data_IF_243476277026
#
_entry.id   IF_243476277026
#
_cell.length_a   1.000
_cell.length_b   1.000
_cell.length_c   1.000
_cell.angle_alpha   90.00
_cell.angle_beta   90.00
_cell.angle_gamma   90.00
#
_symmetry.space_group_name_H-M   'P 1'
#
loop_
_entity.id
_entity.type
_entity.pdbx_description
1 polymer ?
#
# COMPACT_ATOMS: atom_id res chain seq x y z
N UNK A 1 21.87 9.28 8.10
CA UNK A 1 20.94 10.24 8.31
C UNK A 1 20.51 10.91 7.14
N UNK A 2 19.70 10.50 6.22
CA UNK A 2 18.95 10.30 5.27
C UNK A 2 18.37 11.73 5.79
N UNK A 3 18.24 12.77 5.14
CA UNK A 3 17.87 14.30 5.44
C UNK A 3 16.62 14.01 4.49
N UNK A 4 15.09 14.26 5.32
CA UNK A 4 13.92 14.20 4.98
C UNK A 4 13.77 15.25 4.03
N UNK A 5 13.22 15.35 3.38
CA UNK A 5 12.71 15.95 1.69
C UNK A 5 11.69 17.06 2.22
N UNK A 6 12.04 18.00 2.69
CA UNK A 6 10.84 19.67 2.71
C UNK A 6 10.45 19.98 1.19
N UNK A 7 9.23 19.45 1.05
CA UNK A 7 8.57 19.89 -0.19
C UNK A 7 8.64 21.62 0.28
N UNK A 8 8.93 22.51 -1.17
CA UNK A 8 8.28 23.43 -1.02
C UNK A 8 7.10 23.98 -1.57
N UNK A 9 5.95 24.44 -0.36
CA UNK A 9 4.96 25.21 -1.04
C UNK A 9 4.54 25.44 0.28
N UNK A 10 4.70 27.01 0.54
CA UNK A 10 3.85 27.34 1.78
C UNK A 10 2.85 26.87 2.75
N UNK A 11 2.51 26.21 2.82
CA UNK A 11 2.15 24.71 4.43
C UNK A 11 2.86 24.05 4.54
N UNK A 12 3.13 24.14 5.74
CA UNK A 12 4.00 22.95 6.75
C UNK A 12 4.11 21.75 6.26
N UNK A 13 4.54 20.74 5.34
CA UNK A 13 4.67 19.78 4.77
C UNK A 13 5.38 19.25 6.28
N UNK A 14 4.76 18.52 7.22
CA UNK A 14 5.00 17.49 7.98
C UNK A 14 6.10 16.43 7.88
N UNK A 15 7.01 16.08 8.67
CA UNK A 15 8.17 15.25 8.28
C UNK A 15 7.15 14.18 8.57
N UNK A 16 7.46 13.62 6.70
CA UNK A 16 6.41 11.96 7.04
C UNK A 16 7.45 11.09 6.21
N UNK A 17 7.79 10.19 7.33
CA UNK A 17 8.72 8.96 7.30
C UNK A 17 8.34 8.38 5.66
N UNK A 18 8.96 7.96 5.40
CA UNK A 18 8.97 6.93 4.24
C UNK A 18 9.80 5.68 4.74
N UNK A 19 8.90 4.00 4.89
CA UNK A 19 9.65 3.09 5.60
C UNK A 19 9.41 1.92 4.68
N UNK A 20 9.03 1.82 3.55
CA UNK A 20 9.23 0.67 2.84
C UNK A 20 10.88 0.08 1.96
N UNK A 21 10.68 -0.92 2.66
CA UNK A 21 12.57 -1.13 2.63
C UNK A 21 11.92 -2.51 0.95
N UNK A 22 12.59 -2.78 0.12
CA UNK A 22 12.54 -3.41 -1.13
C UNK A 22 12.83 -5.24 -0.54
N UNK A 23 12.32 -6.44 -0.54
CA UNK A 23 12.33 -7.41 -0.39
C UNK A 23 11.96 -8.38 -1.42
N UNK A 24 12.76 -8.82 -1.97
CA UNK A 24 11.93 -9.80 -3.40
C UNK A 24 12.52 -10.99 -2.74
N UNK A 25 11.47 -11.93 -3.04
CA UNK A 25 11.25 -13.24 -2.79
C UNK A 25 11.45 -14.11 -4.23
N UNK A 26 12.03 -14.46 -4.56
CA UNK A 26 11.83 -15.58 -5.66
C UNK A 26 10.78 -16.47 -6.20
N UNK A 27 10.76 -17.20 -4.72
CA UNK A 27 9.28 -17.96 -4.84
C UNK A 27 8.13 -17.06 -4.97
N UNK A 28 8.03 -16.10 -4.29
CA UNK A 28 6.96 -14.90 -4.83
C UNK A 28 6.30 -15.33 -6.21
N UNK A 29 7.20 -15.37 -7.47
CA UNK A 29 6.79 -15.29 -8.88
C UNK A 29 6.10 -16.46 -8.82
N UNK A 30 5.75 -17.43 -8.47
CA UNK A 30 5.04 -18.78 -8.59
C UNK A 30 3.45 -18.29 -7.80
N UNK A 31 3.16 -16.99 -7.39
CA UNK A 31 1.51 -16.60 -6.66
C UNK A 31 1.48 -15.81 -7.23
N UNK A 32 1.33 -15.58 -8.37
CA UNK A 32 0.80 -14.91 -9.93
C UNK A 32 -0.57 -14.62 -9.22
N UNK A 33 -1.29 -13.66 -9.13
CA UNK A 33 -2.68 -13.52 -8.82
C UNK A 33 -4.00 -13.86 -10.19
N UNK A 34 -3.04 -14.08 -10.79
CA UNK A 34 -3.60 -14.42 -12.31
C UNK A 34 -4.07 -15.95 -12.55
N UNK A 35 -3.37 -16.96 -11.80
CA UNK A 35 -3.77 -18.28 -10.99
C UNK A 35 -5.07 -18.08 -10.85
N UNK A 36 -5.59 -17.27 -10.00
CA UNK A 36 -7.02 -16.95 -9.29
C UNK A 36 -8.20 -16.60 -9.75
N UNK A 37 -7.57 -15.84 -11.18
CA UNK A 37 -8.47 -14.78 -11.57
C UNK A 37 -8.73 -15.33 -13.15
N UNK A 38 -9.78 -15.66 -13.29
CA UNK A 38 -9.79 -16.33 -14.59
C UNK A 38 -9.71 -15.17 -15.99
N UNK A 39 -9.48 -15.50 -17.14
CA UNK A 39 -9.27 -14.33 -18.08
C UNK A 39 -10.82 -13.34 -17.99
N UNK A 40 -11.05 -12.30 -17.10
CA UNK A 40 -12.15 -11.71 -16.82
C UNK A 40 -11.35 -10.08 -17.77
N UNK A 41 -12.63 -9.46 -17.86
CA UNK A 41 -12.72 -8.11 -19.07
C UNK A 41 -12.52 -7.09 -17.30
N UNK A 42 -11.88 -6.34 -17.71
CA UNK A 42 -11.34 -4.92 -16.31
C UNK A 42 -12.90 -4.58 -16.09
N UNK A 43 -13.06 -4.37 -15.02
CA UNK A 43 -13.90 -3.72 -14.41
C UNK A 43 -13.71 -2.57 -13.17
N UNK A 44 -14.34 -1.49 -13.34
CA UNK A 44 -14.38 -0.79 -11.91
C UNK A 44 -14.87 -1.14 -10.79
N UNK A 45 -14.19 -1.05 -9.72
CA UNK A 45 -14.56 -1.08 -8.39
C UNK A 45 -13.86 -0.76 -6.91
N UNK A 46 -14.71 -0.32 -5.96
CA UNK A 46 -13.87 0.39 -4.86
C UNK A 46 -14.41 -0.20 -4.10
N UNK A 47 -13.49 -0.90 -3.10
CA UNK A 47 -13.44 -1.27 -1.54
C UNK A 47 -13.51 -0.53 -0.68
N UNK A 48 -14.41 -0.16 -0.10
CA UNK A 48 -14.94 0.71 1.30
C UNK A 48 -13.28 0.30 2.54
N UNK A 49 -12.78 1.38 2.68
CA UNK A 49 -12.39 1.78 3.93
C UNK A 49 -12.51 2.46 4.72
N UNK A 50 -12.64 2.39 6.09
CA UNK A 50 -13.29 3.39 6.87
C UNK A 50 -12.29 4.48 7.25
N UNK A 51 -11.28 3.59 8.18
CA UNK A 51 -10.42 4.42 8.92
C UNK A 51 -9.83 4.89 7.81
N UNK A 52 -9.06 6.54 8.57
CA UNK A 52 -8.00 7.28 7.78
C UNK A 52 -6.86 7.09 9.32
N UNK A 53 -5.82 6.70 9.20
CA UNK A 53 -4.65 6.19 10.22
C UNK A 53 -4.10 7.25 9.82
N UNK A 54 -2.98 7.63 10.82
CA UNK A 54 -2.01 8.29 10.44
C UNK A 54 -0.45 8.08 11.03
N UNK A 55 -0.03 7.28 10.13
CA UNK A 55 1.75 7.15 11.08
C UNK A 55 2.55 8.17 11.39
N UNK A 56 2.18 9.26 11.50
CA UNK A 56 2.92 10.55 12.13
C UNK A 56 4.56 10.69 11.49
N UNK A 57 5.31 10.61 12.31
CA UNK A 57 6.90 10.57 11.89
C UNK A 57 7.30 8.87 11.67
N UNK A 58 6.67 8.35 12.15
CA UNK A 58 7.28 6.55 12.06
C UNK A 58 7.30 6.08 10.97
N UNK A 59 8.48 5.32 10.69
CA UNK A 59 8.76 5.07 9.09
C UNK A 59 7.92 3.42 9.17
N UNK A 60 6.45 3.57 9.64
CA UNK A 60 5.80 2.56 9.86
C UNK A 60 4.67 2.26 8.64
N UNK A 61 4.79 2.66 7.26
CA UNK A 61 4.16 2.92 6.61
C UNK A 61 3.53 1.19 6.04
N UNK A 62 4.34 0.37 6.16
CA UNK A 62 3.52 -0.61 5.77
C UNK A 62 3.01 -1.31 6.90
N UNK A 63 3.14 -1.37 8.20
CA UNK A 63 2.03 -1.79 9.02
C UNK A 63 0.75 -0.79 9.09
N UNK A 64 0.59 0.24 8.56
CA UNK A 64 -0.58 0.62 8.12
C UNK A 64 -0.95 0.48 6.93
N UNK A 65 -0.32 0.06 6.07
CA UNK A 65 -1.27 -0.47 4.95
C UNK A 65 -1.53 -1.86 5.04
N UNK A 66 -1.16 -2.31 5.99
CA UNK A 66 -1.53 -3.63 6.23
C UNK A 66 -3.11 -3.37 6.71
N UNK A 67 -2.55 -2.61 7.68
CA UNK A 67 -4.25 -2.26 8.54
C UNK A 67 -5.20 -1.55 8.26
N UNK A 68 -5.11 -1.24 7.22
CA UNK A 68 -6.01 -0.31 5.84
C UNK A 68 -6.82 -1.36 5.25
N UNK A 69 -5.86 -2.28 4.77
CA UNK A 69 -6.30 -3.64 3.95
C UNK A 69 -7.03 -4.70 4.81
N UNK A 70 -6.78 -4.73 6.44
CA UNK A 70 -7.87 -5.47 6.96
C UNK A 70 -9.11 -5.20 7.57
N UNK A 71 -9.13 -3.11 7.40
CA UNK A 71 -9.94 -2.48 7.77
C UNK A 71 -11.18 -2.65 6.55
N UNK A 72 -10.49 -2.78 5.28
CA UNK A 72 -10.80 -2.80 4.26
C UNK A 72 -11.87 -4.01 3.85
N UNK A 73 -13.25 -3.73 3.06
CA UNK A 73 -13.61 -4.81 2.89
C UNK A 73 -13.39 -5.60 1.42
N UNK A 74 -13.47 -7.21 2.05
CA UNK A 74 -14.65 -7.82 2.41
C UNK A 74 -14.41 -8.22 3.82
N UNK A 75 -12.67 -7.93 4.28
CA UNK A 75 -12.25 -8.70 5.95
C UNK A 75 -12.99 -7.38 7.15
N UNK A 76 -13.38 -5.99 7.03
CA UNK A 76 -13.69 -5.74 8.02
C UNK A 76 -13.17 -5.50 8.95
N UNK A 77 -11.81 -5.84 9.67
CA UNK A 77 -10.75 -6.12 10.75
C UNK A 77 -11.19 -4.70 11.37
N UNK A 78 -11.60 -3.98 12.97
CA UNK A 78 -11.36 -2.97 13.23
C UNK A 78 -9.82 -2.37 13.24
N UNK A 79 -9.66 -1.61 12.15
CA UNK A 79 -7.85 -1.10 12.07
C UNK A 79 -7.85 0.24 13.37
N UNK A 80 -6.98 0.12 14.23
CA UNK A 80 -6.56 1.35 15.02
C UNK A 80 -4.80 1.35 14.43
N UNK A 81 -4.59 2.57 14.96
CA UNK A 81 -2.93 2.51 15.00
C UNK A 81 -2.09 1.74 15.73
N UNK A 82 -2.58 1.50 16.96
CA UNK A 82 -1.90 0.29 17.73
C UNK A 82 -1.80 -0.81 16.88
N UNK A 83 -3.01 -1.40 16.20
CA UNK A 83 -2.72 -2.67 15.47
C UNK A 83 -2.26 -1.83 14.36
N UNK A 84 -2.02 -1.68 13.31
CA UNK A 84 -1.16 -0.41 12.35
C UNK A 84 0.93 -0.85 12.70
N UNK A 85 1.03 -0.56 13.90
CA UNK A 85 2.52 0.33 14.32
C UNK A 85 2.99 -1.76 15.34
N UNK A 86 1.89 -2.46 15.80
CA UNK A 86 1.76 -3.61 16.22
C UNK A 86 2.46 -4.77 14.88
N UNK A 87 1.35 -4.02 13.77
CA UNK A 87 1.79 -5.45 12.25
C UNK A 87 3.17 -4.72 12.27
N UNK A 88 3.79 -3.39 12.24
CA UNK A 88 4.96 -3.16 11.71
C UNK A 88 6.02 -3.69 12.54
N UNK A 89 6.23 -3.59 13.92
CA UNK A 89 6.62 -4.14 14.79
C UNK A 89 7.02 -5.68 14.46
N UNK A 90 6.12 -6.42 14.35
CA UNK A 90 5.89 -7.89 13.78
C UNK A 90 6.51 -8.09 12.36
N UNK A 91 6.36 -7.33 11.35
CA UNK A 91 6.80 -7.50 10.16
C UNK A 91 8.70 -7.61 10.67
N UNK A 92 9.02 -6.26 10.96
CA UNK A 92 10.52 -6.29 11.26
C UNK A 92 11.04 -7.54 12.08
N UNK A 93 10.53 -7.95 12.68
CA UNK A 93 10.79 -9.66 13.42
C UNK A 93 10.67 -10.52 12.12
N UNK A 94 9.83 -10.22 10.95
CA UNK A 94 9.80 -11.26 10.12
C UNK A 94 10.72 -11.27 8.51
N UNK A 95 11.00 -9.87 8.85
CA UNK A 95 11.84 -9.54 7.64
C UNK A 95 13.59 -10.12 7.09
N UNK A 96 14.29 -9.39 6.72
CA UNK A 96 15.40 -10.47 6.35
C UNK A 96 16.81 -9.28 7.02
N UNK A 97 16.34 -8.63 7.53
CA UNK A 97 17.22 -7.48 8.58
C UNK A 97 17.51 -8.36 9.89
N UNK A 98 18.25 -8.10 10.45
CA UNK A 98 19.12 -8.26 11.99
C UNK A 98 18.24 -6.95 13.01
N UNK A 99 17.19 -7.65 13.79
CA UNK A 99 17.13 -6.47 14.80
C UNK A 99 15.99 -5.85 14.15
N UNK A 100 15.61 -4.68 15.06
CA UNK A 100 14.44 -3.93 14.85
C UNK A 100 14.90 -2.28 15.16
N UNK A 101 16.59 -1.80 15.25
CA UNK A 101 17.04 -0.86 15.29
C UNK A 101 17.41 -0.60 14.18
N UNK A 102 16.21 -0.22 13.28
CA UNK A 102 15.84 0.50 11.64
C UNK A 102 14.64 1.12 11.30
N UNK A 103 14.71 1.89 10.75
CA UNK A 103 13.31 2.26 9.71
C UNK A 103 13.12 1.45 9.18
N UNK A 104 12.06 1.18 8.79
CA UNK A 104 10.73 0.59 7.56
C UNK A 104 11.01 -0.92 7.87
N UNK A 105 10.24 -2.01 6.96
CA UNK A 105 10.15 -3.01 6.47
C UNK A 105 9.42 -3.32 5.42
N UNK A 106 9.20 -4.73 5.05
CA UNK A 106 8.72 -4.87 3.63
C UNK A 106 7.33 -5.49 3.84
N UNK A 107 6.64 -4.74 2.43
CA UNK A 107 5.38 -5.51 2.07
C UNK A 107 5.25 -6.85 2.46
N UNK A 108 6.39 -7.61 1.76
CA UNK A 108 6.49 -8.97 2.20
C UNK A 108 6.59 -9.60 4.05
N UNK A 109 7.02 -8.48 4.56
CA UNK A 109 7.03 -9.26 5.58
C UNK A 109 5.75 -8.97 6.34
N UNK A 110 4.77 -7.32 6.08
CA UNK A 110 3.71 -7.35 6.42
C UNK A 110 2.39 -8.36 6.36
N UNK A 111 3.14 -8.56 5.28
CA UNK A 111 1.48 -10.02 4.84
C UNK A 111 1.96 -11.14 5.59
N UNK A 112 3.07 -11.96 5.80
CA UNK A 112 4.03 -12.66 6.85
C UNK A 112 3.35 -12.41 8.34
N UNK A 113 3.49 -10.76 8.86
CA UNK A 113 2.61 -10.44 10.30
C UNK A 113 1.34 -11.29 9.72
N UNK A 114 0.34 -10.55 8.98
CA UNK A 114 -1.11 -10.58 8.88
C UNK A 114 -1.24 -11.73 9.11
N UNK A 115 -0.58 -12.68 8.14
CA UNK A 115 -0.92 -14.11 8.19
C UNK A 115 -1.18 -14.83 9.48
N UNK A 116 0.27 -14.75 10.44
CA UNK A 116 0.86 -15.03 11.59
C UNK A 116 -0.08 -14.82 12.60
N UNK A 117 -1.05 -13.43 12.41
CA UNK A 117 -2.18 -13.11 13.43
C UNK A 117 -3.42 -13.70 12.71
N UNK A 118 -3.30 -14.75 11.89
CA UNK A 118 -4.38 -15.43 11.30
C UNK A 118 -5.44 -14.54 10.60
N UNK A 119 -5.21 -13.49 10.27
CA UNK A 119 -6.42 -12.65 9.60
C UNK A 119 -6.00 -12.66 8.08
N UNK A 120 -5.31 -13.42 7.67
CA UNK A 120 -5.41 -14.09 5.86
C UNK A 120 -4.69 -15.60 6.33
N UNK A 121 -4.74 -16.66 4.97
CA UNK A 121 -4.61 -17.69 4.61
C UNK A 121 -3.51 -17.97 3.63
N UNK A 122 -4.16 -16.77 2.68
CA UNK A 122 -3.41 -17.15 1.34
C UNK A 122 -3.04 -15.33 0.90
N UNK A 123 -1.79 -15.28 -0.05
CA UNK A 123 -1.81 -13.62 -0.35
C UNK A 123 -1.20 -14.37 -1.54
N UNK A 124 -1.26 -13.43 -2.95
CA UNK A 124 -0.13 -13.66 -4.28
C UNK A 124 -0.44 -11.72 -4.41
N UNK A 125 0.64 -12.10 -5.76
CA UNK A 125 1.35 -10.75 -6.24
C UNK A 125 0.50 -10.81 -7.48
N UNK A 126 0.44 -9.27 -7.84
CA UNK A 126 0.14 -8.15 -9.01
C UNK A 126 1.40 -8.31 -10.01
N UNK A 127 1.64 -9.00 -10.92
CA UNK A 127 2.63 -8.86 -11.44
C UNK A 127 2.52 -7.90 -12.94
N UNK A 128 2.61 -6.87 -12.30
CA UNK A 128 2.23 -5.35 -13.74
C UNK A 128 0.95 -5.01 -13.38
N UNK A 129 0.84 -3.63 -14.46
CA UNK A 129 -0.62 -2.91 -14.51
C UNK A 129 -1.54 -3.92 -14.74
N UNK A 130 -1.82 -4.74 -16.00
CA UNK A 130 -2.92 -5.45 -16.02
C UNK A 130 -3.36 -6.69 -14.75
N UNK A 131 -2.16 -6.96 -14.19
CA UNK A 131 -2.40 -7.65 -12.95
C UNK A 131 -3.26 -7.30 -11.69
N UNK A 132 -3.05 -5.98 -11.59
CA UNK A 132 -3.36 -5.00 -10.61
C UNK A 132 -4.71 -4.67 -11.00
N UNK A 133 -5.14 -4.46 -11.77
CA UNK A 133 -6.75 -4.13 -12.35
C UNK A 133 -7.71 -4.67 -11.98
N UNK A 134 -6.99 -6.32 -12.62
CA UNK A 134 -8.19 -7.47 -12.46
C UNK A 134 -8.00 -7.61 -10.52
N UNK A 135 -7.21 -7.69 -10.12
CA UNK A 135 -6.84 -7.96 -8.43
C UNK A 135 -8.24 -6.68 -7.89
N UNK A 136 -7.57 -5.35 -8.12
CA UNK A 136 -8.81 -4.72 -7.39
C UNK A 136 -10.19 -4.77 -7.74
N UNK A 137 -10.50 -4.98 -9.23
CA UNK A 137 -11.55 -5.40 -9.88
C UNK A 137 -12.58 -7.31 -8.97
N UNK A 138 -11.86 -7.69 -8.91
CA UNK A 138 -12.49 -9.16 -8.79
C UNK A 138 -11.81 -9.38 -7.15
N UNK A 139 -10.70 -8.96 -6.83
CA UNK A 139 -9.93 -9.99 -5.33
C UNK A 139 -10.11 -9.09 -3.96
N UNK A 140 -10.15 -8.17 -4.32
CA UNK A 140 -9.86 -6.76 -3.00
C UNK A 140 -9.03 -6.01 -3.62
N UNK A 141 -8.96 -5.09 -2.50
CA UNK A 141 -7.52 -4.15 -2.45
C UNK A 141 -6.12 -4.79 -2.32
N UNK A 142 -5.31 -3.84 -2.55
CA UNK A 142 -3.84 -4.39 -2.57
C UNK A 142 -3.18 -3.52 -1.72
N UNK A 143 -2.01 -3.98 -1.39
CA UNK A 143 -0.93 -3.56 -0.55
C UNK A 143 0.12 -3.39 -1.36
N UNK A 144 0.61 -1.97 -1.98
CA UNK A 144 1.70 -1.31 -2.71
C UNK A 144 2.77 -1.38 -2.04
N UNK A 145 3.81 -1.38 -2.79
CA UNK A 145 5.32 -0.83 -2.36
C UNK A 145 5.99 -0.64 -3.38
N UNK A 146 6.08 1.35 -3.03
CA UNK A 146 6.94 1.15 -4.28
C UNK A 146 7.91 2.40 -3.99
N UNK A 147 8.48 2.78 -5.04
CA UNK A 147 9.45 4.52 -4.78
C UNK A 147 8.56 5.28 -4.71
N UNK A 148 8.57 6.48 -3.86
CA UNK A 148 7.71 7.66 -3.60
C UNK A 148 8.45 8.47 -3.87
N UNK A 149 7.94 9.56 -4.91
CA UNK A 149 8.59 10.56 -5.70
C UNK A 149 8.40 12.24 -5.00
N UNK A 150 9.24 13.14 -5.35
CA UNK A 150 8.96 14.30 -4.48
C UNK A 150 7.78 15.17 -5.34
N UNK A 151 6.93 15.14 -6.15
CA UNK A 151 5.97 15.44 -6.58
C UNK A 151 4.50 14.59 -5.86
N UNK A 152 4.29 13.12 -5.58
CA UNK A 152 3.41 12.76 -5.16
C UNK A 152 3.44 12.84 -3.34
N UNK A 153 4.66 13.91 -3.17
CA UNK A 153 3.60 14.37 -1.44
C UNK A 153 2.87 15.68 -1.45
N UNK A 154 2.39 16.09 -2.39
CA UNK A 154 1.28 17.01 -2.41
C UNK A 154 0.86 16.52 -3.82
N UNK A 155 -0.52 16.29 -3.68
CA UNK A 155 -1.90 15.67 -4.36
C UNK A 155 -2.74 17.20 -4.93
N UNK A 156 -1.92 18.24 -4.83
CA UNK A 156 -2.80 19.27 -5.28
C UNK A 156 -4.46 19.55 -4.79
N UNK A 157 -5.37 20.65 -5.69
CA UNK A 157 -6.89 20.41 -5.19
C UNK A 157 -7.33 19.44 -5.92
N UNK A 158 -6.95 18.83 -6.72
CA UNK A 158 -8.09 17.81 -7.29
C UNK A 158 -7.32 16.35 -7.10
N UNK A 159 -6.31 16.36 -6.35
CA UNK A 159 -6.51 14.95 -5.15
C UNK A 159 -5.83 13.85 -6.53
N UNK A 160 -4.92 14.76 -7.25
CA UNK A 160 -3.95 13.54 -8.46
C UNK A 160 -2.86 13.11 -7.54
N UNK A 161 -2.18 12.39 -8.02
CA UNK A 161 -1.13 11.93 -7.82
C UNK A 161 -0.09 11.56 -9.09
N UNK A 162 1.18 12.80 -8.94
CA UNK A 162 2.33 12.46 -10.45
C UNK A 162 3.29 11.98 -9.49
N UNK A 163 3.78 10.88 -10.80
CA UNK A 163 5.47 10.35 -10.53
C UNK A 163 6.04 11.42 -11.24
N UNK A 164 6.60 12.85 -10.53
CA UNK A 164 7.41 13.60 -10.81
C UNK A 164 8.64 14.03 -9.42
N UNK A 165 9.62 14.16 -10.35
CA UNK A 165 10.99 14.71 -9.14
C UNK A 165 11.67 13.14 -9.01
N UNK A 166 12.46 13.71 -8.21
CA UNK A 166 13.24 12.49 -7.76
C UNK A 166 12.76 11.59 -6.80
N UNK A 167 13.52 10.12 -6.92
CA UNK A 167 12.98 8.85 -6.00
C UNK A 167 13.47 9.37 -4.32
N UNK A 168 12.61 9.71 -3.21
CA UNK A 168 12.32 10.43 -2.23
C UNK A 168 12.52 9.01 -1.16
N UNK A 169 12.09 7.95 -1.26
CA UNK A 169 12.22 6.97 -0.44
C UNK A 169 11.02 5.82 -0.74
N UNK A 170 11.12 4.72 -0.35
CA UNK A 170 10.16 3.73 -0.13
C UNK A 170 9.02 3.64 0.59
N UNK A 171 7.58 3.72 -0.32
CA UNK A 171 6.41 3.92 1.10
C UNK A 171 5.74 2.78 0.11
N UNK A 172 5.00 2.25 1.29
CA UNK A 172 3.60 1.54 1.34
C UNK A 172 2.29 1.99 1.82
N UNK A 173 1.04 1.80 0.96
CA UNK A 173 0.22 2.17 0.46
C UNK A 173 -1.04 1.46 0.36
N UNK A 174 -1.94 1.21 0.33
CA UNK A 174 -3.31 0.63 -0.24
C UNK A 174 -4.23 1.27 -0.98
N UNK A 175 -4.24 0.19 -2.16
CA UNK A 175 -4.88 0.47 -3.62
C UNK A 175 -6.41 -0.08 -3.11
N UNK A 176 -7.25 0.59 -3.25
CA UNK A 176 -8.62 0.17 -2.58
C UNK A 176 -9.67 0.11 -4.14
N UNK A 177 -9.30 0.93 -4.69
CA UNK A 177 -10.18 1.09 -6.24
C UNK A 177 -9.79 0.97 -7.38
N UNK A 178 -10.23 1.05 -8.48
CA UNK A 178 -10.12 0.92 -9.67
C UNK A 178 -11.13 1.70 -11.03
N UNK A 179 -10.79 2.64 -11.84
CA UNK A 179 -12.08 2.75 -12.46
C UNK A 179 -11.25 3.11 -14.05
N UNK A 180 -11.90 2.11 -14.30
CA UNK A 180 -11.27 1.56 -16.24
C UNK A 180 -11.80 3.11 -17.03
N UNK A 181 -13.17 3.53 -16.85
CA UNK A 181 -13.33 4.82 -17.72
C UNK A 181 -12.21 5.74 -17.82
N UNK A 182 -11.99 5.82 -16.26
CA UNK A 182 -10.63 7.36 -15.85
C UNK A 182 -9.62 6.61 -16.20
N UNK A 183 -9.41 5.43 -16.27
CA UNK A 183 -8.11 4.69 -15.81
C UNK A 183 -7.13 5.29 -14.86
N UNK A 184 -7.82 5.65 -13.76
CA UNK A 184 -7.35 5.98 -12.60
C UNK A 184 -7.20 4.26 -11.32
N UNK A 185 -6.61 4.41 -10.20
CA UNK A 185 -6.62 4.20 -8.95
C UNK A 185 -6.85 4.71 -8.16
N UNK A 186 -7.63 4.56 -6.86
CA UNK A 186 -8.00 5.15 -5.51
C UNK A 186 -6.52 4.43 -5.16
N UNK A 187 -5.69 5.65 -4.13
CA UNK A 187 -4.66 5.22 -3.11
C UNK A 187 -5.53 5.74 -1.86
N UNK A 188 -5.36 4.84 -0.76
CA UNK A 188 -5.78 5.30 0.84
C UNK A 188 -4.30 5.67 1.07
N UNK A 189 -3.94 6.33 1.62
CA UNK A 189 -2.68 6.58 2.15
C UNK A 189 -3.01 6.61 4.31
N UNK A 190 -1.98 6.68 4.45
CA UNK A 190 -1.23 6.40 6.02
C UNK A 190 -0.85 7.70 6.61
N UNK A 191 -1.39 9.00 6.05
CA UNK A 191 -1.05 10.49 6.05
C UNK A 191 -2.64 11.23 6.84
N UNK A 192 -3.20 10.57 7.24
CA UNK A 192 -4.44 11.35 7.63
C UNK A 192 -5.00 11.75 7.01
N UNK A 193 -6.31 12.23 7.34
CA UNK A 193 -7.46 13.17 6.36
C UNK A 193 -6.66 14.50 5.76
N UNK A 194 -5.77 15.51 6.11
CA UNK A 194 -5.30 16.48 5.83
C UNK A 194 -4.42 15.78 4.83
N UNK A 195 -4.20 15.06 4.04
CA UNK A 195 -3.05 14.55 3.07
C UNK A 195 -4.51 14.22 1.50
N UNK A 196 -4.19 14.84 0.79
CA UNK A 196 -4.75 14.56 -0.50
C UNK A 196 -6.38 14.72 -0.03
N UNK A 197 -7.50 13.94 -0.85
CA UNK A 197 -8.92 14.41 -0.71
C UNK A 197 -9.36 13.60 0.77
N UNK A 198 -9.43 13.64 2.01
CA UNK A 198 -9.26 12.93 2.95
C UNK A 198 -8.88 11.82 3.14
N UNK A 199 -7.26 11.97 2.91
CA UNK A 199 -6.61 10.56 3.02
C UNK A 199 -6.68 9.82 1.88
N UNK A 200 -7.42 10.13 0.66
CA UNK A 200 -6.98 9.31 -0.47
C UNK A 200 -6.74 10.17 -2.14
N UNK A 201 -6.32 9.64 -3.18
CA UNK A 201 -5.72 10.30 -3.61
C UNK A 201 -5.67 9.06 -5.79
N UNK A 202 -6.24 9.74 -6.50
CA UNK A 202 -5.80 9.19 -7.90
C UNK A 202 -4.61 9.14 -8.15
N UNK A 203 -4.53 8.20 -8.58
CA UNK A 203 -3.29 7.95 -9.45
C UNK A 203 -3.71 7.13 -10.95
N UNK A 204 -3.04 7.69 -12.40
CA UNK A 204 -3.27 7.48 -13.16
C UNK A 204 -2.56 5.92 -13.72
N UNK A 205 -2.70 5.26 -14.47
CA UNK A 205 -2.63 4.05 -15.01
C UNK A 205 -1.25 4.17 -15.72
N UNK A 206 -0.54 5.12 -16.32
CA UNK A 206 0.54 5.15 -17.02
C UNK A 206 1.41 5.32 -15.65
N UNK A 207 1.06 6.03 -14.55
CA UNK A 207 1.88 6.70 -13.26
C UNK A 207 1.86 5.60 -12.72
N UNK A 208 1.14 5.09 -12.03
CA UNK A 208 0.91 3.50 -11.76
C UNK A 208 1.77 2.38 -12.73
N UNK A 209 1.88 2.24 -13.82
CA UNK A 209 3.00 1.62 -14.50
C UNK A 209 4.25 1.66 -14.38
N UNK A 210 4.53 2.84 -14.54
CA UNK A 210 5.89 3.24 -13.85
C UNK A 210 6.67 3.05 -12.77
N UNK A 211 5.43 2.92 -11.48
CA UNK A 211 6.22 2.60 -10.44
C UNK A 211 6.07 1.43 -10.10
N UNK A 212 5.33 0.23 -10.87
CA UNK A 212 5.30 -0.94 -10.56
C UNK A 212 6.32 -1.26 -11.31
N UNK A 213 6.49 -1.11 -13.00
CA UNK A 213 8.21 -1.15 -13.67
C UNK A 213 9.19 -0.75 -12.56
N UNK A 214 9.50 0.19 -11.67
CA UNK A 214 10.40 1.39 -10.62
C UNK A 214 10.12 0.27 -9.50
N UNK A 215 10.86 -0.90 -10.19
CA UNK A 215 10.60 -1.84 -8.33
C UNK A 215 9.32 -1.99 -7.39
N UNK A 216 8.43 -1.34 -8.04
CA UNK A 216 6.97 -1.45 -7.33
C UNK A 216 6.37 -3.39 -7.55
N UNK A 217 5.80 -3.43 -5.72
CA UNK A 217 5.36 -4.43 -5.91
C UNK A 217 3.54 -4.24 -5.42
N UNK A 218 2.84 -5.29 -5.46
CA UNK A 218 1.57 -5.22 -5.18
C UNK A 218 0.84 -6.67 -4.81
N UNK A 219 1.15 -6.78 -3.04
CA UNK A 219 0.77 -8.43 -2.54
C UNK A 219 -0.97 -7.99 -2.42
N UNK A 220 -1.40 -8.93 -3.12
CA UNK A 220 -3.07 -9.11 -2.89
C UNK A 220 -3.34 -10.32 -1.81
N UNK A 221 -3.97 -10.20 -0.90
CA UNK A 221 -4.47 -11.27 -0.12
C UNK A 221 -6.16 -11.82 -0.45
N UNK A 222 -6.04 -12.93 -0.83
CA UNK A 222 -6.82 -13.73 -1.44
C UNK A 222 -7.45 -14.45 -0.47
N UNK A 223 -7.50 -15.03 0.82
CA UNK A 223 -7.85 -16.03 1.77
C UNK A 223 -8.36 -15.42 3.05
N UNK A 224 -8.71 -14.13 2.75
CA UNK A 224 -9.32 -13.41 4.28
C UNK A 224 -10.39 -14.10 5.35
N UNK A 225 -9.64 -13.99 6.45
CA UNK A 225 -10.24 -14.53 7.81
C UNK A 225 -11.59 -13.44 8.28
N UNK A 226 -12.48 -13.20 8.27
CA UNK A 226 -13.43 -12.82 9.11
C UNK A 226 -12.83 -12.73 10.69
N UNK A 227 -13.30 -11.84 11.55
CA UNK A 227 -13.18 -12.30 13.03
C UNK A 227 -14.54 -12.81 13.32
N UNK A 228 -14.13 -13.62 14.26
CA UNK A 228 -15.43 -14.35 14.74
C UNK A 228 -16.42 -13.25 15.61
N UNK A 229 -17.51 -13.15 15.25
CA UNK A 229 -18.01 -12.53 16.39
C UNK A 229 -18.68 -12.81 17.81
#
# INVERSE_FOLDING_TARGET
MDEILVVRGGNTVWDRRLGRVQQFDERSRQFGIRATIEAKRPRSYTWSCAPLLDQGTEGACVGFAWAHELAARPAVVPATELLARSIYHEAQRLDEWDGEDYEGTSVLAGAKATMARGHLKEYRWAFGLTDLILAIGYAGPAVLGTWWHEGMFDVGECGWLHVTGDRAGGHAFLVNGVSVPERTFTVHNSWGSTWGNAGEAKIGWDDMERLLHDDGEACVPISRVRPRS
#
